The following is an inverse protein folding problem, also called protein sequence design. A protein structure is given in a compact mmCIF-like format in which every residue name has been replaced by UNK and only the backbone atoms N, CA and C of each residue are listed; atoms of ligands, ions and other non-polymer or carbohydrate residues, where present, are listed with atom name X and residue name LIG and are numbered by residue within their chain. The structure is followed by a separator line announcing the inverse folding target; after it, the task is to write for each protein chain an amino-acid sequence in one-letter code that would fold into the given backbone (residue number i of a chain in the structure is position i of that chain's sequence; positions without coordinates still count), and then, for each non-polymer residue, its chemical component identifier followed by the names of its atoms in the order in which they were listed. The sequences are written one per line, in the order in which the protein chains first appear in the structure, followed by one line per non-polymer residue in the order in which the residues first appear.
data_IF_955203630229
#
_entry.id   IF_955203630229
#
_cell.length_a   1.000
_cell.length_b   1.000
_cell.length_c   1.000
_cell.angle_alpha   90.00
_cell.angle_beta   90.00
_cell.angle_gamma   90.00
#
_symmetry.space_group_name_H-M   'P 1'
#
loop_
_entity.id
_entity.type
_entity.pdbx_description
1 polymer ?
#
# COMPACT_ATOMS: atom_id res chain seq x y z
N UNK A 1 -13.84 11.21 43.45
CA UNK A 1 -12.98 10.75 42.27
C UNK A 1 -13.93 11.63 41.07
N UNK A 2 -13.00 12.55 40.57
CA UNK A 2 -13.74 13.00 39.34
C UNK A 2 -13.53 11.61 37.98
N UNK A 3 -14.53 11.19 37.68
CA UNK A 3 -14.22 10.10 36.65
C UNK A 3 -14.26 11.58 35.18
N UNK A 4 -13.43 11.03 34.42
CA UNK A 4 -12.71 11.87 33.53
C UNK A 4 -13.62 11.32 32.26
N UNK A 5 -14.78 12.48 31.56
CA UNK A 5 -15.13 12.16 30.03
C UNK A 5 -14.58 12.24 29.52
N UNK A 6 -14.78 11.64 28.40
CA UNK A 6 -14.27 11.12 27.11
C UNK A 6 -13.75 12.88 26.06
N UNK A 7 -14.68 13.53 26.67
CA UNK A 7 -14.50 15.44 26.55
C UNK A 7 -12.85 15.40 27.09
N UNK A 8 -12.57 15.15 27.85
CA UNK A 8 -11.17 15.65 28.58
C UNK A 8 -10.43 14.70 28.45
N UNK A 9 -10.26 13.96 27.86
CA UNK A 9 -9.26 12.65 27.68
C UNK A 9 -8.95 13.16 25.52
N UNK A 10 -9.99 14.01 25.37
CA UNK A 10 -10.10 14.30 23.88
C UNK A 10 -8.75 15.65 23.81
N UNK A 11 -9.54 16.81 24.95
CA UNK A 11 -8.87 17.97 25.12
C UNK A 11 -7.47 17.67 25.00
N UNK A 12 -7.01 16.27 26.02
CA UNK A 12 -5.86 16.35 26.95
C UNK A 12 -4.94 15.69 25.32
N UNK A 13 -5.51 14.84 25.02
CA UNK A 13 -5.06 14.09 23.86
C UNK A 13 -4.20 15.34 22.36
N UNK A 14 -5.17 16.65 22.35
CA UNK A 14 -4.86 17.38 22.04
C UNK A 14 -4.27 18.16 21.63
N UNK A 15 -3.96 18.55 23.13
CA UNK A 15 -2.98 19.73 23.09
C UNK A 15 -1.50 18.59 23.34
N UNK A 16 -1.23 17.36 23.20
CA UNK A 16 0.07 16.45 22.92
C UNK A 16 0.12 16.68 21.65
N UNK A 17 -0.42 17.19 20.73
CA UNK A 17 -0.72 17.44 19.21
C UNK A 17 -0.99 15.82 18.47
N UNK A 18 -1.15 14.60 19.58
CA UNK A 18 -1.40 13.67 18.65
C UNK A 18 -2.34 12.89 19.59
N UNK A 19 -3.17 12.20 19.23
CA UNK A 19 -4.80 11.33 19.63
C UNK A 19 -4.49 10.33 19.34
N UNK A 20 -2.89 9.71 18.93
CA UNK A 20 -2.36 8.11 18.89
C UNK A 20 -1.43 7.95 20.15
N UNK A 21 -1.46 9.32 20.76
CA UNK A 21 -0.44 8.90 21.86
C UNK A 21 -1.15 8.29 23.69
N UNK A 22 -0.85 7.11 23.04
CA UNK A 22 -1.43 6.37 24.25
C UNK A 22 -0.56 6.63 25.35
N UNK A 23 0.83 6.90 25.61
CA UNK A 23 1.56 7.40 26.72
C UNK A 23 0.95 8.51 27.35
N UNK A 24 0.78 9.51 26.89
CA UNK A 24 -0.18 10.50 27.21
C UNK A 24 -0.89 10.25 28.15
N UNK A 25 -1.92 9.44 27.47
CA UNK A 25 -3.18 9.16 27.86
C UNK A 25 -2.94 8.26 28.56
N UNK A 26 -2.17 7.39 28.84
CA UNK A 26 -1.45 6.28 30.19
C UNK A 26 -1.49 7.55 31.40
N UNK A 27 -0.37 8.33 31.40
CA UNK A 27 0.32 9.53 32.48
C UNK A 27 -0.71 10.29 32.88
N UNK A 28 -1.70 10.56 31.97
CA UNK A 28 -3.03 11.25 32.63
C UNK A 28 -3.92 10.38 33.15
N UNK A 29 -3.91 9.28 32.79
CA UNK A 29 -4.96 8.51 33.59
C UNK A 29 -4.31 7.69 35.26
N UNK A 30 -2.71 7.70 34.84
CA UNK A 30 -2.06 7.12 35.93
C UNK A 30 -2.27 8.30 37.31
N UNK A 31 -2.01 9.71 36.65
CA UNK A 31 -2.26 10.77 37.64
C UNK A 31 -3.49 11.01 38.28
N UNK A 32 -4.33 10.79 37.49
CA UNK A 32 -6.10 11.04 37.95
C UNK A 32 -6.59 9.52 38.96
N UNK A 33 -5.62 8.55 38.99
CA UNK A 33 -6.21 7.54 39.99
C UNK A 33 -5.90 7.37 41.23
N UNK A 34 -4.68 8.07 41.41
CA UNK A 34 -4.14 8.00 42.76
C UNK A 34 -4.01 7.06 43.69
N UNK A 35 -3.77 6.08 42.53
CA UNK A 35 -3.36 4.63 43.60
C UNK A 35 -2.20 3.97 42.64
N UNK A 36 -1.41 3.19 44.08
CA UNK A 36 -0.40 2.51 43.26
C UNK A 36 -0.87 1.10 42.73
N UNK A 37 -0.89 1.25 41.56
CA UNK A 37 -1.20 -0.05 40.48
C UNK A 37 -0.10 -0.94 40.62
N UNK A 38 -0.53 -2.50 40.78
CA UNK A 38 0.51 -3.41 40.23
C UNK A 38 0.98 -3.42 39.08
N UNK A 39 2.12 -4.15 38.79
CA UNK A 39 2.65 -3.92 37.26
C UNK A 39 1.70 -4.96 36.60
N UNK A 40 1.09 -5.99 37.07
CA UNK A 40 -0.17 -6.17 36.11
C UNK A 40 -0.64 -5.32 35.43
N UNK A 41 -1.68 -4.78 36.91
CA UNK A 41 -2.38 -3.65 36.85
C UNK A 41 -2.00 -2.46 35.47
N UNK A 42 -0.32 -1.57 35.50
CA UNK A 42 -0.33 -0.75 34.49
C UNK A 42 0.12 -1.42 33.22
N UNK A 43 0.05 -2.91 32.80
CA UNK A 43 0.08 -3.82 31.62
C UNK A 43 -1.30 -3.47 31.08
N UNK A 44 -2.28 -3.91 31.93
CA UNK A 44 -3.55 -3.88 31.29
C UNK A 44 -4.21 -2.21 30.90
N UNK A 45 -3.41 -1.58 31.96
CA UNK A 45 -4.06 0.06 31.31
C UNK A 45 -3.71 0.90 30.37
N UNK A 46 -1.79 0.35 30.00
CA UNK A 46 -1.43 0.45 29.52
C UNK A 46 -1.77 0.09 27.41
N UNK A 47 -2.68 -1.50 27.54
CA UNK A 47 -2.95 -1.91 26.76
C UNK A 47 -4.56 -1.15 26.59
N UNK A 48 -5.29 -0.60 27.35
CA UNK A 48 -6.14 -0.18 27.63
C UNK A 48 -6.15 1.45 26.94
N UNK A 49 -5.53 1.63 27.20
CA UNK A 49 -5.10 3.19 26.53
C UNK A 49 -4.75 3.45 25.32
N UNK A 50 -3.86 2.49 24.82
CA UNK A 50 -3.60 2.28 23.14
C UNK A 50 -5.16 1.64 22.24
N UNK A 51 -5.66 0.80 23.15
CA UNK A 51 -7.20 0.64 22.55
C UNK A 51 -7.81 1.63 22.51
N UNK A 52 -8.20 2.88 22.96
CA UNK A 52 -9.06 3.83 23.44
C UNK A 52 -8.20 5.06 22.48
N UNK A 53 -7.14 4.88 22.21
CA UNK A 53 -6.45 6.42 21.44
C UNK A 53 -6.58 5.52 20.12
N UNK A 54 -7.20 4.25 19.62
CA UNK A 54 -6.54 3.71 18.79
C UNK A 54 -8.36 3.91 18.21
N UNK A 55 -9.34 3.94 18.64
CA UNK A 55 -10.75 4.40 18.89
C UNK A 55 -11.22 5.54 18.76
N UNK A 56 -10.89 6.58 19.61
CA UNK A 56 -10.59 7.64 19.36
C UNK A 56 -9.84 8.37 17.89
N UNK A 57 -9.14 8.23 17.53
CA UNK A 57 -8.39 8.34 16.01
C UNK A 57 -9.65 8.27 15.02
N UNK A 58 -10.04 6.54 15.27
CA UNK A 58 -11.21 6.33 14.27
C UNK A 58 -12.29 7.26 13.92
N UNK A 59 -12.52 7.63 15.35
CA UNK A 59 -13.80 8.30 15.62
C UNK A 59 -13.34 9.73 14.67
N UNK A 60 -11.93 10.31 15.36
CA UNK A 60 -11.57 11.50 14.46
C UNK A 60 -11.43 11.65 13.48
N UNK A 61 -11.00 10.68 12.48
CA UNK A 61 -11.01 10.32 10.69
C UNK A 61 -12.59 10.11 10.67
N UNK A 62 -13.25 9.77 11.12
CA UNK A 62 -14.88 9.68 10.54
C UNK A 62 -15.65 11.11 10.38
N UNK A 63 -14.36 12.05 11.32
CA UNK A 63 -15.44 13.43 11.32
C UNK A 63 -14.45 13.86 10.58
N UNK A 64 -14.11 13.40 9.58
CA UNK A 64 -13.46 14.60 8.68
C UNK A 64 -12.15 15.16 9.08
N UNK A 65 -12.01 14.67 10.54
CA UNK A 65 -10.39 15.41 11.25
C UNK A 65 -10.45 16.73 11.50
N UNK A 66 -11.84 17.61 11.61
CA UNK A 66 -12.06 19.18 11.86
C UNK A 66 -12.85 18.42 13.21
N UNK A 67 -12.00 20.05 14.08
CA UNK A 67 -12.64 20.10 15.39
C UNK A 67 -14.00 19.73 15.90
N UNK A 68 -14.66 21.32 15.33
CA UNK A 68 -16.31 21.64 15.13
C UNK A 68 -16.87 20.00 14.72
N UNK A 69 -16.57 19.85 13.81
CA UNK A 69 -17.24 18.58 13.36
C UNK A 69 -17.61 16.95 14.24
N UNK A 70 -16.14 17.19 14.65
CA UNK A 70 -16.05 16.03 15.53
C UNK A 70 -16.57 15.90 16.94
N UNK A 71 -17.15 17.68 17.85
CA UNK A 71 -17.47 18.33 18.69
C UNK A 71 -19.09 17.10 18.38
N UNK A 72 -19.58 18.11 16.97
CA UNK A 72 -20.46 18.28 16.57
C UNK A 72 -21.30 16.61 16.98
N UNK A 73 -20.62 16.16 15.82
CA UNK A 73 -21.11 14.93 15.30
C UNK A 73 -20.51 13.45 17.24
N UNK A 74 -20.25 14.03 17.71
CA UNK A 74 -20.18 12.91 19.17
C UNK A 74 -20.46 13.62 20.19
N UNK A 75 -20.78 14.13 20.48
CA UNK A 75 -21.39 15.41 21.61
C UNK A 75 -22.07 14.22 22.88
N UNK A 76 -22.56 13.62 22.47
CA UNK A 76 -23.01 12.49 23.26
C UNK A 76 -22.34 11.40 23.86
N UNK A 77 -21.47 11.07 22.77
CA UNK A 77 -20.45 10.35 23.40
C UNK A 77 -19.37 10.99 24.15
N UNK A 78 -19.13 11.87 23.87
CA UNK A 78 -18.12 12.93 24.66
C UNK A 78 -18.56 13.07 26.49
N UNK A 79 -19.73 13.49 26.20
CA UNK A 79 -20.52 13.45 27.59
C UNK A 79 -20.63 12.44 28.46
N UNK A 80 -20.25 11.00 27.85
CA UNK A 80 -20.45 10.20 28.94
C UNK A 80 -18.79 10.09 29.21
N UNK A 81 -19.14 9.29 30.17
CA UNK A 81 -17.50 8.68 31.08
C UNK A 81 -17.29 7.36 30.66
N UNK A 82 -15.50 7.75 30.90
CA UNK A 82 -14.56 6.77 29.91
C UNK A 82 -14.93 5.22 31.21
N UNK A 83 -15.18 4.56 30.32
CA UNK A 83 -15.36 2.81 30.60
C UNK A 83 -14.15 2.61 30.96
N UNK A 84 -13.90 2.50 32.51
CA UNK A 84 -12.92 2.12 33.27
C UNK A 84 -12.95 0.15 33.43
N UNK A 85 -11.31 -0.09 33.05
CA UNK A 85 -11.90 -1.49 33.49
C UNK A 85 -12.02 -1.87 35.25
N UNK A 86 -12.60 -3.20 35.27
CA UNK A 86 -13.27 -3.47 35.97
C UNK A 86 -12.20 -3.13 37.41
N UNK A 87 -10.42 -3.80 37.10
CA UNK A 87 -9.83 -4.04 38.23
C UNK A 87 -9.82 -2.44 39.04
N UNK A 88 -10.37 -1.39 38.17
CA UNK A 88 -10.13 0.00 38.62
C UNK A 88 -11.44 0.39 39.50
N UNK A 89 -12.30 -0.23 39.47
CA UNK A 89 -13.56 -0.07 39.92
C UNK A 89 -14.26 -0.39 41.82
N UNK A 90 -12.96 -0.85 42.59
CA UNK A 90 -12.67 -1.06 43.79
C UNK A 90 -12.53 0.06 44.59
N UNK A 91 -13.75 0.54 45.23
CA UNK A 91 -13.48 1.58 46.57
C UNK A 91 -15.28 2.28 46.67
N UNK A 92 -16.59 1.57 47.12
CA UNK A 92 -17.25 2.56 47.53
C UNK A 92 -17.72 1.39 48.55
N UNK A 93 -17.15 1.43 49.72
CA UNK A 93 -17.73 0.39 51.22
C UNK A 93 -17.79 1.52 52.00
N UNK A 94 -19.39 1.34 52.56
CA UNK A 94 -19.65 1.48 53.56
C UNK A 94 -21.02 0.80 54.05
N UNK A 95 -21.20 0.62 55.36
CA UNK A 95 -20.86 -0.33 56.35
C UNK A 95 -22.11 -1.21 56.86
N UNK A 96 -21.11 -2.70 57.53
CA UNK A 96 -21.71 -2.90 58.63
C UNK A 96 -21.02 -4.05 59.47
N UNK A 97 -21.30 -3.81 60.86
CA UNK A 97 -20.41 -4.70 61.97
C UNK A 97 -20.38 -6.29 61.33
N UNK A 98 -19.13 -6.66 61.98
CA UNK A 98 -19.38 -7.48 63.30
C UNK A 98 -20.58 -9.13 62.81
N UNK A 99 -19.39 -10.04 62.85
CA UNK A 99 -19.17 -10.97 64.09
C UNK A 99 -18.37 -12.31 63.61
N UNK A 100 -17.50 -12.43 64.50
CA UNK A 100 -16.30 -13.92 64.72
C UNK A 100 -16.98 -15.34 64.04
N UNK A 101 -15.68 -16.09 63.61
CA UNK A 101 -15.99 -17.28 63.97
C UNK A 101 -16.16 -18.50 62.90
N UNK A 102 -14.48 -19.19 62.66
CA UNK A 102 -14.05 -20.88 62.36
C UNK A 102 -15.46 -21.33 62.24
N UNK A 103 -14.87 -22.47 61.17
CA UNK A 103 -15.28 -23.45 61.34
C UNK A 103 -16.20 -24.55 60.45
N UNK A 104 -15.32 -24.84 59.22
CA UNK A 104 -16.32 -26.53 58.91
C UNK A 104 -17.56 -26.44 58.88
N UNK A 105 -18.52 -26.90 58.40
CA UNK A 105 -19.17 -28.07 57.77
C UNK A 105 -20.11 -27.64 56.64
N UNK A 106 -19.92 -28.37 55.72
CA UNK A 106 -20.82 -29.30 55.43
C UNK A 106 -21.79 -29.34 53.65
N UNK A 107 -21.48 -30.56 53.80
CA UNK A 107 -22.82 -30.87 52.54
C UNK A 107 -22.68 -31.10 50.99
N UNK A 108 -21.97 -31.73 50.30
CA UNK A 108 -22.43 -32.20 48.94
C UNK A 108 -23.71 -32.31 48.70
N UNK A 109 -24.83 -31.05 47.54
CA UNK A 109 -25.76 -31.21 47.23
C UNK A 109 -25.50 -31.18 45.86
N UNK A 110 -25.38 -32.24 44.64
CA UNK A 110 -25.58 -32.22 43.02
C UNK A 110 -26.47 -31.52 42.99
N UNK A 111 -25.95 -30.67 41.91
CA UNK A 111 -27.15 -29.92 41.10
C UNK A 111 -26.95 -30.64 39.72
N UNK A 112 -28.40 -31.42 39.60
CA UNK A 112 -28.92 -32.16 38.37
C UNK A 112 -29.29 -31.23 37.36
N UNK A 113 -28.01 -30.77 36.20
CA UNK A 113 -28.17 -30.17 35.11
C UNK A 113 -29.18 -30.66 34.32
N UNK A 114 -30.59 -29.96 34.29
CA UNK A 114 -31.04 -29.99 32.60
C UNK A 114 -30.33 -29.37 31.66
N UNK A 115 -29.84 -30.26 30.51
CA UNK A 115 -28.80 -29.75 29.45
C UNK A 115 -30.10 -29.01 28.72
N UNK A 116 -29.70 -27.85 28.67
CA UNK A 116 -30.37 -26.82 28.19
C UNK A 116 -29.88 -26.64 26.38
N UNK A 117 -30.71 -27.25 25.08
CA UNK A 117 -29.98 -27.12 24.24
C UNK A 117 -28.95 -25.82 23.54
N UNK A 118 -28.40 -27.12 22.87
CA UNK A 118 -27.05 -25.70 22.35
C UNK A 118 -27.26 -24.73 21.55
N UNK A 119 -26.66 -23.61 21.77
CA UNK A 119 -26.41 -22.26 21.27
C UNK A 119 -25.98 -23.01 19.73
N UNK A 120 -26.78 -21.84 18.62
CA UNK A 120 -26.51 -21.88 17.89
C UNK A 120 -24.61 -21.07 17.39
N UNK A 121 -23.89 -21.55 16.43
CA UNK A 121 -22.59 -21.10 16.67
C UNK A 121 -22.55 -19.36 16.46
N UNK A 122 -23.59 -18.93 15.67
CA UNK A 122 -23.50 -17.62 15.53
C UNK A 122 -23.49 -16.56 16.91
N UNK A 123 -24.15 -17.37 17.88
CA UNK A 123 -24.20 -16.83 19.22
C UNK A 123 -23.09 -16.63 20.29
N UNK A 124 -22.23 -17.81 20.18
CA UNK A 124 -21.09 -17.96 20.94
C UNK A 124 -20.04 -16.97 20.57
N UNK A 125 -18.87 -16.35 22.31
CA UNK A 125 -18.31 -16.10 21.93
C UNK A 125 -17.15 -16.39 21.25
N UNK A 126 -15.99 -15.90 20.80
CA UNK A 126 -14.79 -16.24 20.17
C UNK A 126 -14.40 -17.45 20.55
N UNK A 127 -14.00 -17.85 22.01
CA UNK A 127 -13.32 -18.84 22.45
C UNK A 127 -13.92 -19.93 22.58
N UNK A 128 -15.47 -19.61 22.64
CA UNK A 128 -16.59 -21.10 22.62
C UNK A 128 -16.75 -21.49 21.74
N UNK A 129 -16.42 -20.70 20.21
CA UNK A 129 -16.72 -21.14 18.59
C UNK A 129 -15.60 -21.80 18.13
N UNK A 130 -13.97 -21.49 18.79
CA UNK A 130 -13.07 -22.16 18.75
C UNK A 130 -13.18 -23.61 19.58
N UNK A 131 -13.50 -23.88 20.99
CA UNK A 131 -13.45 -25.14 21.46
C UNK A 131 -14.35 -25.84 20.72
N UNK A 132 -15.78 -25.29 20.00
CA UNK A 132 -16.26 -25.87 19.48
C UNK A 132 -16.27 -26.27 18.01
N UNK A 133 -15.44 -25.59 17.70
CA UNK A 133 -14.95 -26.02 16.19
C UNK A 133 -13.75 -27.28 16.57
N UNK A 134 -13.08 -27.21 17.20
CA UNK A 134 -12.27 -28.32 17.60
C UNK A 134 -12.77 -29.10 18.15
N UNK A 135 -13.59 -29.28 18.99
CA UNK A 135 -14.51 -30.91 19.28
C UNK A 135 -14.84 -31.25 17.79
N UNK A 136 -15.54 -30.87 16.96
CA UNK A 136 -16.24 -31.12 15.62
C UNK A 136 -14.92 -31.82 14.65
N UNK A 137 -13.73 -30.49 14.75
CA UNK A 137 -12.53 -30.78 13.93
C UNK A 137 -11.94 -32.47 14.62
N UNK A 138 -11.78 -32.57 15.41
CA UNK A 138 -11.29 -33.68 16.09
C UNK A 138 -11.73 -34.94 15.87
N UNK A 139 -13.20 -35.01 15.38
CA UNK A 139 -14.15 -36.00 14.83
C UNK A 139 -14.03 -36.40 13.07
N UNK A 140 -13.54 -35.99 12.32
CA UNK A 140 -13.58 -35.91 11.44
C UNK A 140 -11.44 -36.14 10.33
N UNK A 141 -11.68 -36.31 9.32
CA UNK A 141 -10.26 -36.42 8.35
C UNK A 141 -10.18 -34.87 8.47
N UNK A 142 -8.57 -34.30 7.93
CA UNK A 142 -8.72 -33.25 7.17
C UNK A 142 -9.26 -33.00 5.61
N UNK A 143 -9.45 -34.45 4.70
CA UNK A 143 -10.13 -34.60 3.59
C UNK A 143 -11.26 -34.80 3.66
N UNK A 144 -12.33 -35.59 4.26
CA UNK A 144 -13.53 -35.33 5.04
C UNK A 144 -13.81 -33.52 4.89
N UNK A 145 -13.25 -33.07 6.24
CA UNK A 145 -13.46 -31.86 6.19
C UNK A 145 -13.81 -31.14 5.29
N UNK A 146 -12.54 -30.75 4.34
CA UNK A 146 -12.33 -30.31 2.98
C UNK A 146 -13.74 -30.51 2.26
N UNK A 147 -13.69 -31.99 2.04
CA UNK A 147 -15.03 -32.73 0.78
C UNK A 147 -16.63 -31.77 1.30
N UNK A 148 -16.44 -31.89 2.75
CA UNK A 148 -17.81 -31.44 3.79
C UNK A 148 -17.66 -29.46 2.59
N UNK A 149 -17.08 -29.23 3.23
CA UNK A 149 -17.31 -27.45 2.94
C UNK A 149 -17.44 -27.40 1.42
N UNK A 150 -16.42 -28.05 0.89
CA UNK A 150 -16.47 -27.72 -0.47
C UNK A 150 -18.08 -27.86 -1.44
N UNK A 151 -18.57 -29.00 -0.83
CA UNK A 151 -19.98 -29.80 -0.97
C UNK A 151 -21.16 -28.87 -0.02
N UNK A 152 -20.81 -28.25 0.55
CA UNK A 152 -21.75 -26.89 1.49
C UNK A 152 -21.54 -25.73 0.50
N UNK A 153 -20.62 -25.24 -0.03
CA UNK A 153 -20.35 -24.29 -1.19
C UNK A 153 -21.06 -24.49 -2.48
N UNK A 154 -21.20 -25.87 -3.15
CA UNK A 154 -21.73 -26.04 -4.31
C UNK A 154 -23.21 -25.88 -3.70
N UNK A 155 -23.63 -26.68 -2.92
CA UNK A 155 -25.22 -26.66 -2.41
C UNK A 155 -25.94 -25.35 -2.27
N UNK A 156 -24.62 -24.23 -1.86
CA UNK A 156 -24.90 -22.80 -2.04
C UNK A 156 -25.04 -22.29 -3.47
N UNK A 157 -24.32 -22.54 -4.64
CA UNK A 157 -24.40 -22.21 -5.92
C UNK A 157 -23.00 -21.04 -6.02
N UNK A 158 -22.41 -21.54 -4.84
CA UNK A 158 -20.79 -20.83 -4.89
C UNK A 158 -20.12 -21.97 -5.78
N UNK A 159 -20.61 -22.22 -6.98
CA UNK A 159 -19.47 -23.24 -7.63
C UNK A 159 -17.96 -22.67 -7.78
N UNK A 160 -17.76 -21.68 -8.26
CA UNK A 160 -16.31 -20.81 -8.96
C UNK A 160 -15.61 -20.97 -7.39
N UNK A 161 -15.77 -20.32 -6.45
CA UNK A 161 -15.44 -20.92 -4.55
C UNK A 161 -14.98 -22.12 -4.66
N UNK A 162 -15.28 -22.88 -4.86
CA UNK A 162 -15.15 -24.53 -4.55
C UNK A 162 -14.26 -25.10 -5.64
N UNK A 163 -14.03 -24.73 -6.79
CA UNK A 163 -13.66 -25.18 -7.89
C UNK A 163 -11.79 -24.42 -7.79
N UNK A 164 -11.96 -23.29 -7.11
CA UNK A 164 -10.81 -22.50 -6.96
C UNK A 164 -10.45 -22.85 -5.75
N UNK A 165 -11.30 -23.67 -4.50
CA UNK A 165 -10.54 -24.16 -3.42
C UNK A 165 -10.13 -25.08 -3.55
N UNK A 166 -10.57 -26.40 -4.68
CA UNK A 166 -10.38 -27.90 -4.58
C UNK A 166 -9.09 -27.32 -5.95
N UNK A 167 -8.94 -26.75 -6.27
CA UNK A 167 -7.58 -26.02 -7.31
C UNK A 167 -6.38 -25.54 -6.64
N UNK A 168 -6.55 -24.88 -5.83
CA UNK A 168 -5.66 -24.08 -4.62
C UNK A 168 -5.17 -25.26 -3.99
N UNK A 169 -5.77 -26.07 -3.26
CA UNK A 169 -5.56 -27.31 -2.22
C UNK A 169 -4.78 -28.16 -3.08
N UNK A 170 -4.77 -28.49 -4.35
CA UNK A 170 -3.92 -29.44 -5.38
C UNK A 170 -2.97 -28.89 -5.74
N UNK A 171 -2.64 -27.40 -5.27
CA UNK A 171 -1.76 -26.96 -6.16
C UNK A 171 -1.22 -25.56 -5.13
N UNK A 172 -0.55 -25.94 -3.61
CA UNK A 172 -0.14 -24.93 -2.75
C UNK A 172 1.07 -24.12 -3.25
N UNK A 173 1.78 -24.25 -4.26
CA UNK A 173 2.28 -23.49 -4.97
C UNK A 173 2.32 -22.52 -5.63
N UNK A 174 0.85 -22.00 -6.10
CA UNK A 174 0.26 -21.61 -7.14
C UNK A 174 -0.76 -20.23 -5.82
N UNK A 175 -1.24 -20.81 -4.73
CA UNK A 175 -1.58 -19.99 -3.34
C UNK A 175 -0.92 -18.44 -3.45
N UNK A 176 0.42 -18.41 -3.78
CA UNK A 176 1.52 -17.27 -3.01
C UNK A 176 0.80 -16.56 -4.55
N UNK A 177 0.91 -17.07 -5.88
CA UNK A 177 0.52 -15.92 -6.80
C UNK A 177 -0.59 -15.44 -7.41
N UNK A 178 -1.72 -16.55 -6.75
CA UNK A 178 -2.95 -15.76 -6.72
C UNK A 178 -3.43 -14.77 -5.84
N UNK A 179 -2.32 -14.91 -4.63
CA UNK A 179 -2.37 -13.99 -3.16
C UNK A 179 -1.98 -12.76 -4.03
N UNK A 180 -1.35 -12.86 -4.46
CA UNK A 180 -0.27 -11.72 -5.57
C UNK A 180 -1.11 -10.97 -6.20
N UNK A 181 -1.82 -11.52 -7.25
CA UNK A 181 -3.09 -11.11 -8.11
C UNK A 181 -3.91 -10.40 -7.70
N UNK A 182 -5.37 -11.22 -6.03
CA UNK A 182 -5.90 -10.91 -5.08
C UNK A 182 -5.93 -9.43 -4.45
N UNK A 183 -4.51 -9.65 -4.10
CA UNK A 183 -4.24 -8.88 -3.09
C UNK A 183 -2.92 -7.93 -3.11
N UNK A 184 -2.23 -7.96 -4.05
CA UNK A 184 -1.37 -6.98 -4.49
C UNK A 184 -2.21 -5.60 -4.87
N UNK A 185 -2.00 -4.02 -4.03
CA UNK A 185 -2.35 -3.17 -4.22
C UNK A 185 -1.75 -2.87 -5.81
N UNK A 186 -0.74 -3.40 -6.32
CA UNK A 186 0.50 -2.67 -7.50
C UNK A 186 -0.19 -3.35 -8.32
N UNK A 187 -1.20 -2.95 -9.74
CA UNK A 187 -1.32 -3.46 -10.87
C UNK A 187 0.16 -3.23 -11.24
N UNK A 188 0.91 -3.99 -12.01
CA UNK A 188 2.57 -3.53 -13.05
C UNK A 188 2.11 -3.14 -14.02
N UNK A 189 1.43 -1.52 -13.13
CA UNK A 189 1.61 -0.16 -14.30
C UNK A 189 2.49 -0.35 -14.96
N UNK A 190 3.29 -0.49 -16.67
CA UNK A 190 4.33 -0.54 -17.50
C UNK A 190 4.81 0.84 -17.38
N UNK A 191 6.20 1.38 -16.83
CA UNK A 191 6.70 2.50 -16.53
C UNK A 191 6.70 3.33 -18.37
N UNK A 192 7.15 4.85 -17.67
CA UNK A 192 6.72 5.28 -19.02
C UNK A 192 7.60 5.43 -19.63
N UNK A 193 9.06 5.45 -19.22
CA UNK A 193 10.53 4.80 -20.36
C UNK A 193 10.30 3.56 -21.57
N UNK A 194 9.51 2.33 -20.42
CA UNK A 194 9.00 1.50 -21.49
C UNK A 194 8.13 1.42 -22.63
N UNK A 195 7.11 2.32 -22.23
CA UNK A 195 5.94 3.00 -23.05
C UNK A 195 6.30 4.02 -24.12
N UNK A 196 7.37 4.12 -23.80
CA UNK A 196 7.86 5.31 -24.76
C UNK A 196 9.01 4.70 -25.74
N UNK A 197 9.64 3.63 -25.34
CA UNK A 197 10.59 2.48 -26.38
C UNK A 197 9.87 2.01 -26.76
N UNK A 198 8.63 1.08 -26.16
CA UNK A 198 7.50 0.52 -27.34
C UNK A 198 6.89 1.52 -28.43
N UNK A 199 6.12 2.55 -27.97
CA UNK A 199 5.46 3.88 -28.88
C UNK A 199 6.53 4.16 -30.44
N UNK A 200 8.03 3.98 -29.67
CA UNK A 200 9.04 4.09 -31.09
C UNK A 200 9.30 3.22 -31.46
N UNK A 201 9.63 2.05 -31.32
CA UNK A 201 9.46 0.87 -32.02
C UNK A 201 8.73 0.48 -32.97
N UNK A 202 6.81 0.23 -32.43
CA UNK A 202 5.79 0.12 -33.01
C UNK A 202 5.56 1.52 -34.42
N UNK A 203 6.61 2.02 -34.22
CA UNK A 203 6.08 3.45 -34.36
C UNK A 203 4.11 3.88 -34.36
N UNK A 204 4.34 3.93 -33.34
CA UNK A 204 2.66 4.51 -32.90
C UNK A 204 2.55 5.99 -32.78
N UNK A 205 1.99 6.24 -33.24
CA UNK A 205 1.23 7.84 -33.09
C UNK A 205 0.60 7.79 -31.96
N UNK A 206 0.53 9.50 -31.31
CA UNK A 206 -0.31 9.50 -29.99
C UNK A 206 -1.62 9.16 -30.22
N UNK A 207 -2.08 9.10 -30.96
CA UNK A 207 -3.78 8.83 -31.13
C UNK A 207 -3.35 7.36 -30.94
N UNK A 208 -3.16 6.16 -31.98
CA UNK A 208 -3.28 5.17 -31.76
C UNK A 208 -2.94 4.45 -30.52
N UNK A 209 -1.52 4.98 -29.33
CA UNK A 209 -1.27 4.80 -27.77
C UNK A 209 -2.60 4.73 -27.45
N UNK A 210 -3.27 6.08 -27.22
CA UNK A 210 -4.59 6.08 -26.10
C UNK A 210 -5.57 5.66 -26.54
N UNK A 211 -5.89 5.02 -27.65
CA UNK A 211 -7.14 4.28 -28.15
C UNK A 211 -6.62 3.24 -27.76
N UNK A 212 -5.65 2.44 -27.92
CA UNK A 212 -5.10 1.04 -27.20
C UNK A 212 -4.92 1.13 -25.99
N UNK A 213 -4.73 2.11 -25.12
CA UNK A 213 -4.89 2.31 -23.95
C UNK A 213 -6.48 2.09 -23.65
N UNK A 214 -7.15 3.27 -23.87
CA UNK A 214 -8.31 3.47 -23.92
C UNK A 214 -9.17 2.02 -23.77
N UNK A 215 -8.80 1.11 -24.92
CA UNK A 215 -9.48 -0.58 -24.95
C UNK A 215 -9.21 -0.97 -23.98
N UNK A 216 -7.94 -1.01 -23.56
CA UNK A 216 -7.55 -1.96 -22.26
C UNK A 216 -8.06 -1.42 -20.85
N UNK A 217 -8.42 0.06 -21.04
CA UNK A 217 -9.10 0.04 -19.79
C UNK A 217 -10.70 0.44 -19.62
N UNK A 218 -11.20 -0.10 -20.56
CA UNK A 218 -12.31 -0.53 -20.72
C UNK A 218 -12.74 -1.86 -20.67
N UNK A 219 -11.74 -2.85 -20.04
CA UNK A 219 -11.92 -3.80 -20.11
C UNK A 219 -11.04 -4.22 -18.89
N UNK A 220 -11.05 -3.00 -17.63
CA UNK A 220 -10.85 -2.56 -16.39
C UNK A 220 -9.44 -2.95 -15.87
N UNK A 221 -8.58 -2.99 -17.16
CA UNK A 221 -7.20 -3.04 -16.77
C UNK A 221 -6.12 -1.65 -16.99
N UNK A 222 -5.48 -1.06 -16.10
CA UNK A 222 -4.97 0.37 -16.23
C UNK A 222 -3.67 -0.16 -16.35
N UNK A 223 -2.95 -0.97 -17.13
CA UNK A 223 -1.50 -1.14 -17.14
C UNK A 223 -0.78 -0.17 -17.60
N UNK A 224 -1.00 0.73 -19.34
CA UNK A 224 -0.69 1.59 -19.74
C UNK A 224 -0.10 2.96 -19.38
N UNK A 225 0.62 3.81 -19.17
CA UNK A 225 0.82 4.82 -18.59
C UNK A 225 0.11 6.09 -19.30
N UNK A 226 -0.55 6.92 -18.61
CA UNK A 226 -0.34 8.31 -19.56
C UNK A 226 0.31 9.26 -21.05
N UNK A 227 -0.61 9.39 -21.43
CA UNK A 227 0.44 9.79 -22.36
C UNK A 227 1.43 11.29 -22.37
N UNK A 228 0.62 11.64 -21.10
CA UNK A 228 1.14 12.99 -20.26
C UNK A 228 2.62 12.32 -19.66
N UNK A 229 2.32 11.18 -18.94
CA UNK A 229 3.55 10.55 -18.65
C UNK A 229 5.04 10.40 -19.29
N UNK A 230 4.47 10.41 -20.89
CA UNK A 230 5.33 9.30 -21.78
C UNK A 230 6.21 10.58 -22.12
N UNK A 231 5.30 11.99 -22.07
CA UNK A 231 5.45 13.58 -22.72
C UNK A 231 6.33 13.38 -21.93
N UNK A 232 6.88 13.58 -20.62
CA UNK A 232 7.57 14.04 -19.43
C UNK A 232 8.81 13.24 -19.78
N UNK A 233 8.95 11.70 -19.96
CA UNK A 233 9.84 10.55 -20.36
C UNK A 233 10.42 10.91 -21.73
N UNK A 234 9.43 11.92 -22.65
CA UNK A 234 10.30 12.74 -23.96
C UNK A 234 11.34 13.38 -23.73
N UNK A 235 10.56 14.57 -22.80
CA UNK A 235 11.19 15.75 -22.46
C UNK A 235 12.56 15.88 -21.85
N UNK A 236 12.79 14.58 -21.10
CA UNK A 236 14.07 14.04 -20.07
C UNK A 236 15.15 13.41 -21.30
N UNK A 237 14.42 12.84 -22.61
CA UNK A 237 15.38 13.00 -23.53
C UNK A 237 16.16 14.20 -24.63
N UNK A 238 15.22 15.20 -24.37
CA UNK A 238 16.13 16.41 -25.25
C UNK A 238 17.06 17.22 -24.39
N UNK A 239 17.99 17.45 -25.51
CA UNK A 239 18.79 18.58 -25.20
C UNK A 239 18.27 20.01 -24.53
N UNK A 240 18.59 20.52 -23.50
CA UNK A 240 18.38 21.96 -23.03
C UNK A 240 17.44 22.49 -24.29
N UNK A 241 16.51 23.41 -24.44
CA UNK A 241 15.94 24.21 -25.48
C UNK A 241 16.58 25.49 -25.58
N UNK A 242 17.67 25.58 -26.32
CA UNK A 242 18.41 26.96 -26.87
C UNK A 242 17.81 26.94 -28.39
N UNK A 243 16.91 27.81 -28.31
CA UNK A 243 17.20 28.17 -29.93
C UNK A 243 16.90 27.43 -30.72
N UNK A 244 16.52 28.07 -32.33
CA UNK A 244 16.61 26.83 -33.35
C UNK A 244 17.56 25.96 -33.51
N UNK A 245 18.78 26.08 -33.21
CA UNK A 245 20.08 25.33 -33.09
C UNK A 245 20.43 24.77 -32.09
N UNK A 246 20.57 23.23 -32.11
CA UNK A 246 21.46 22.80 -30.54
C UNK A 246 22.95 23.32 -30.92
N UNK A 247 23.44 23.15 -29.42
CA UNK A 247 25.16 23.28 -29.74
C UNK A 247 25.46 21.55 -29.50
N UNK A 248 26.51 21.80 -30.27
CA UNK A 248 27.07 20.16 -29.91
C UNK A 248 27.80 19.64 -28.57
N UNK A 249 27.42 20.54 -28.21
CA UNK A 249 27.97 20.01 -26.65
C UNK A 249 27.22 19.96 -25.59
N UNK A 250 25.94 20.22 -26.18
CA UNK A 250 24.75 20.46 -25.05
C UNK A 250 24.21 18.85 -25.27
N UNK A 251 24.17 18.24 -27.20
CA UNK A 251 23.74 17.01 -27.39
C UNK A 251 25.11 15.91 -26.45
N UNK A 252 26.02 16.44 -26.73
CA UNK A 252 27.21 15.34 -26.45
C UNK A 252 27.10 15.00 -24.51
N UNK A 253 26.67 16.35 -24.22
CA UNK A 253 26.70 15.97 -22.93
C UNK A 253 25.33 15.24 -22.05
N UNK A 254 24.15 15.46 -23.16
CA UNK A 254 22.76 14.64 -23.23
C UNK A 254 22.86 13.48 -23.53
N UNK A 255 23.88 12.97 -23.97
CA UNK A 255 23.96 11.51 -24.73
C UNK A 255 24.62 10.81 -23.67
N UNK A 256 26.11 11.55 -22.95
CA UNK A 256 26.91 11.01 -22.02
C UNK A 256 25.96 10.74 -20.43
N UNK A 257 25.09 11.23 -20.28
CA UNK A 257 24.32 11.81 -19.16
C UNK A 257 23.10 10.45 -19.64
N UNK A 258 22.28 10.46 -20.52
CA UNK A 258 22.09 8.95 -20.86
C UNK A 258 22.67 7.52 -20.65
N UNK A 259 24.19 7.60 -21.13
CA UNK A 259 25.23 6.47 -21.66
C UNK A 259 25.42 6.62 -20.34
N UNK A 260 25.59 6.86 -18.86
CA UNK A 260 26.34 6.89 -17.97
C UNK A 260 24.83 6.20 -17.23
N UNK A 261 23.63 5.95 -17.11
CA UNK A 261 22.34 5.10 -17.12
C UNK A 261 22.08 4.06 -17.17
N UNK A 262 22.90 3.09 -18.31
CA UNK A 262 22.85 1.94 -18.87
C UNK A 262 24.20 1.38 -18.97
N UNK A 263 25.57 1.73 -18.81
CA UNK A 263 26.54 1.78 -18.33
C UNK A 263 26.95 1.75 -17.07
N UNK A 264 27.42 0.58 -16.21
CA UNK A 264 28.18 0.69 -14.99
C UNK A 264 29.33 0.98 -15.06
N UNK A 265 29.51 1.73 -14.92
CA UNK A 265 30.95 2.47 -14.47
C UNK A 265 31.57 2.38 -13.03
N UNK A 266 32.68 1.46 -12.65
CA UNK A 266 33.38 1.14 -11.42
C UNK A 266 33.51 2.36 -10.69
N UNK A 267 34.35 3.06 -9.84
CA UNK A 267 35.25 3.53 -9.13
C UNK A 267 35.56 5.12 -9.86
N UNK A 268 36.37 4.41 -10.98
CA UNK A 268 37.69 5.42 -11.43
C UNK A 268 37.00 5.72 -12.53
N UNK A 269 35.98 6.62 -11.96
CA UNK A 269 35.37 8.40 -12.72
C UNK A 269 36.24 9.14 -13.21
N UNK A 270 37.78 9.05 -12.97
CA UNK A 270 38.17 10.40 -13.63
C UNK A 270 39.21 10.01 -15.03
N UNK A 271 39.00 9.00 -15.80
CA UNK A 271 39.26 8.70 -17.22
C UNK A 271 38.53 8.18 -18.30
N UNK A 272 37.00 8.79 -18.51
CA UNK A 272 36.18 8.43 -19.10
C UNK A 272 36.06 9.45 -21.05
N UNK A 273 36.88 8.31 -21.67
CA UNK A 273 36.75 8.78 -22.88
C UNK A 273 35.81 8.57 -24.00
N UNK A 274 34.93 9.20 -24.44
CA UNK A 274 33.57 8.78 -25.77
C UNK A 274 34.26 9.19 -26.85
N UNK A 275 34.74 8.20 -27.44
CA UNK A 275 34.80 8.54 -29.40
C UNK A 275 33.54 8.10 -29.82
N UNK A 276 33.19 9.13 -30.28
CA UNK A 276 32.17 9.30 -31.41
C UNK A 276 32.73 9.61 -32.79
N UNK A 277 32.07 9.33 -34.44
CA UNK A 277 31.50 9.72 -35.31
C UNK A 277 30.59 11.11 -35.28
N UNK A 278 31.13 11.23 -36.22
CA UNK A 278 29.81 12.92 -36.95
C UNK A 278 30.00 12.51 -38.64
N UNK A 279 28.82 13.25 -39.09
CA UNK A 279 28.66 13.46 -40.77
C UNK A 279 28.03 14.08 -40.54
N UNK A 280 27.81 14.60 -42.38
CA UNK A 280 26.37 15.03 -43.18
C UNK A 280 26.27 14.68 -43.75
N UNK A 281 24.88 14.66 -44.59
CA UNK A 281 24.46 14.62 -45.47
C UNK A 281 23.39 15.07 -45.99
N UNK A 282 22.50 15.15 -47.47
CA UNK A 282 21.32 15.48 -48.00
C UNK A 282 20.78 14.63 -49.31
N UNK A 283 19.65 14.91 -49.25
CA UNK A 283 18.20 14.18 -49.23
C UNK A 283 17.37 15.03 -50.29
N UNK A 284 17.02 15.09 -51.58
CA UNK A 284 16.40 15.87 -52.10
C UNK A 284 14.87 14.93 -51.96
N UNK A 285 14.09 15.34 -53.13
CA UNK A 285 12.58 15.02 -53.46
C UNK A 285 11.65 14.74 -52.08
N UNK A 286 11.75 15.72 -51.10
CA UNK A 286 11.01 15.84 -50.10
C UNK A 286 9.78 16.46 -50.50
N UNK A 287 8.89 16.23 -49.48
CA UNK A 287 7.63 17.02 -50.03
C UNK A 287 7.46 18.00 -49.70
N UNK A 288 6.65 19.34 -50.54
CA UNK A 288 6.98 20.15 -50.67
C UNK A 288 4.90 20.37 -49.78
N UNK A 289 5.72 21.31 -48.43
CA UNK A 289 4.12 21.72 -47.74
C UNK A 289 4.02 23.37 -48.45
N UNK A 290 2.49 23.53 -48.20
CA UNK A 290 1.84 24.89 -48.56
C UNK A 290 1.79 25.83 -47.72
N UNK A 291 2.91 25.73 -47.10
CA UNK A 291 3.17 26.84 -45.60
C UNK A 291 3.67 28.02 -46.44
N UNK A 292 4.01 29.04 -46.61
CA UNK A 292 4.16 30.32 -46.54
C UNK A 292 5.55 30.52 -45.81
N UNK A 293 6.74 30.57 -46.62
CA UNK A 293 8.08 30.87 -46.73
C UNK A 293 8.50 32.38 -46.63
N UNK A 294 9.17 32.57 -45.35
CA UNK A 294 9.36 34.37 -45.88
C UNK A 294 10.93 34.17 -46.99
N UNK A 295 11.38 32.83 -47.20
CA UNK A 295 12.32 33.02 -47.87
C UNK A 295 12.00 32.35 -49.33
N UNK A 296 12.60 32.20 -50.66
CA UNK A 296 12.31 31.85 -51.73
C UNK A 296 12.86 30.54 -51.77
N UNK A 297 13.37 29.66 -50.54
CA UNK A 297 13.51 28.64 -50.38
C UNK A 297 12.21 27.23 -50.16
N UNK A 298 12.41 26.32 -50.47
CA UNK A 298 10.78 25.38 -50.58
C UNK A 298 12.05 24.32 -50.03
N UNK A 299 10.79 23.12 -49.19
CA UNK A 299 10.90 22.01 -48.49
C UNK A 299 11.79 21.43 -49.34
N UNK A 300 11.94 20.99 -50.49
CA UNK A 300 12.31 19.68 -51.37
C UNK A 300 13.52 18.97 -51.60
N UNK A 301 14.71 19.50 -50.43
CA UNK A 301 15.66 18.97 -49.62
C UNK A 301 15.75 19.34 -48.19
N UNK A 302 16.46 17.91 -47.46
CA UNK A 302 16.91 18.08 -46.38
C UNK A 302 18.74 18.31 -46.42
N UNK A 303 18.96 18.76 -45.70
CA UNK A 303 19.97 18.36 -45.22
C UNK A 303 20.33 18.41 -43.34
N UNK A 304 21.10 16.62 -43.33
CA UNK A 304 21.30 16.86 -41.80
C UNK A 304 22.54 16.15 -41.54
N UNK A 305 22.74 17.01 -40.27
CA UNK A 305 24.01 16.12 -39.22
C UNK A 305 23.68 15.36 -38.31
N UNK A 306 24.57 14.25 -38.36
CA UNK A 306 24.30 13.19 -37.32
C UNK A 306 25.78 12.71 -36.69
N UNK A 307 25.39 12.73 -35.27
CA UNK A 307 26.96 12.25 -34.25
C UNK A 307 26.37 11.02 -33.77
N UNK A 308 27.38 9.82 -33.72
CA UNK A 308 26.96 8.65 -33.01
C UNK A 308 28.07 8.24 -32.14
N UNK A 309 27.69 8.06 -30.90
CA UNK A 309 29.12 7.51 -29.77
C UNK A 309 29.20 6.20 -30.47
N UNK A 310 30.37 6.00 -30.33
CA UNK A 310 31.23 4.07 -31.01
C UNK A 310 31.28 3.61 -30.17
N UNK A 311 32.32 4.45 -29.20
CA UNK A 311 33.27 3.50 -28.32
C UNK A 311 33.35 4.71 -27.09
N UNK A 312 32.99 3.86 -25.61
CA UNK A 312 33.06 4.46 -24.23
C UNK A 312 34.33 3.46 -23.91
N UNK A 313 35.39 4.35 -23.42
CA UNK A 313 36.45 4.23 -22.52
C UNK A 313 36.79 4.28 -21.16
N UNK A 314 37.24 3.89 -20.19
CA UNK A 314 38.01 3.75 -18.79
C UNK A 314 39.70 3.56 -18.44
N UNK A 315 40.11 4.55 -19.22
CA UNK A 315 42.00 3.96 -19.63
C UNK A 315 41.94 3.38 -20.80
N UNK A 316 42.64 2.24 -20.68
CA UNK A 316 42.12 1.78 -21.83
C UNK A 316 41.76 0.35 -21.97
N UNK A 317 40.58 0.45 -21.20
CA UNK A 317 39.76 -0.52 -21.17
C UNK A 317 38.45 0.29 -21.76
N UNK A 318 37.70 -1.12 -22.50
CA UNK A 318 36.02 -0.61 -23.57
C UNK A 318 35.78 -0.79 -22.50
N UNK A 319 34.29 0.26 -22.17
CA UNK A 319 33.40 -0.36 -21.00
C UNK A 319 32.29 -0.29 -21.89
N UNK A 320 32.27 0.10 -23.30
CA UNK A 320 30.66 -0.08 -24.19
C UNK A 320 31.29 -0.32 -25.62
N UNK A 321 31.16 -0.48 -26.46
CA UNK A 321 31.33 -0.52 -27.62
C UNK A 321 29.89 -0.86 -28.73
N UNK A 322 29.81 -0.08 -29.55
CA UNK A 322 28.23 -0.09 -30.23
C UNK A 322 28.81 -1.36 -30.65
N UNK A 323 27.88 -2.37 -30.76
CA UNK A 323 27.87 -3.58 -31.86
C UNK A 323 27.86 -3.46 -33.32
N UNK A 324 28.73 -3.83 -33.87
CA UNK A 324 28.73 -3.95 -34.84
C UNK A 324 27.55 -4.63 -35.82
N UNK A 325 27.09 -3.56 -36.59
CA UNK A 325 25.48 -4.09 -37.43
C UNK A 325 25.85 -5.06 -38.48
N UNK A 326 26.35 -6.50 -38.28
CA UNK A 326 26.50 -7.45 -39.15
C UNK A 326 26.07 -7.16 -40.36
N UNK A 327 26.32 -6.28 -41.58
CA UNK A 327 25.53 -6.34 -42.68
C UNK A 327 25.62 -7.79 -43.37
#
# INVERSE_FOLDING_TARGET
MRLVTNLDVFVKLKESGSLKDSNCMYNFMELSLKKELSDEQKKMLKSFCSTYCYNLNKRWIKSGSRGADFLKNNSDWLGSDVILPDFIKVSVSEPIAGSSQEGLASRNVGTSTQISPRKPISDLGPKQRTRRVDDLASTLSYEEQTLIYMSSLKARGYNDVADILDYLLKNPVKVNQVKQIIFSEKQNVMSSEKALGTMLSLKLTKWQYNTMRKSVQEEGFDIFPSYYSIQKAKSECYPPKENRYIKIQSLLDKTVERLMKIVEIGDDKNKLELISKYGFDGASNQSNYKQKSETNEDDSSIFMGSLVPIKLMCGEEVRREKPSLMR
#
